data_IF_432460034964
#
_entry.id   IF_432460034964
#
_cell.length_a   1.000
_cell.length_b   1.000
_cell.length_c   1.000
_cell.angle_alpha   90.00
_cell.angle_beta   90.00
_cell.angle_gamma   90.00
#
_symmetry.space_group_name_H-M   'P 1'
#
loop_
_entity.id
_entity.type
_entity.pdbx_description
1 polymer ?
#
# COMPACT_ATOMS: atom_id res chain seq x y z
N UNK A 1 -30.91 -10.90 62.02
CA UNK A 1 -31.33 -10.84 60.51
C UNK A 1 -30.56 -9.48 59.94
N UNK A 2 -30.09 -8.95 58.62
CA UNK A 2 -30.05 -9.86 57.96
C UNK A 2 -29.80 -8.31 56.94
N UNK A 3 -28.09 -8.89 56.51
CA UNK A 3 -27.66 -7.72 55.85
C UNK A 3 -28.69 -7.22 54.47
N UNK A 4 -27.93 -6.06 53.75
CA UNK A 4 -28.04 -5.62 51.95
C UNK A 4 -27.00 -4.44 52.29
N UNK A 5 -25.61 -4.60 51.52
CA UNK A 5 -25.38 -3.42 51.20
C UNK A 5 -25.82 -3.31 49.51
N UNK A 6 -25.59 -2.10 49.08
CA UNK A 6 -26.61 -1.63 47.65
C UNK A 6 -25.13 -1.14 46.77
N UNK A 7 -24.06 -1.41 46.77
CA UNK A 7 -23.27 -1.17 46.10
C UNK A 7 -23.65 -0.84 44.46
N UNK A 8 -24.01 0.42 44.10
CA UNK A 8 -23.89 1.09 42.91
C UNK A 8 -22.86 1.07 42.14
N UNK A 9 -22.30 0.07 41.71
CA UNK A 9 -21.34 -0.03 40.55
C UNK A 9 -21.97 -0.82 39.47
N UNK A 10 -21.96 0.69 38.50
CA UNK A 10 -21.87 0.47 37.06
C UNK A 10 -21.95 1.61 36.20
N UNK A 11 -21.33 2.09 35.46
CA UNK A 11 -21.68 2.80 34.40
C UNK A 11 -20.52 3.66 33.75
N UNK A 12 -18.77 3.66 34.09
CA UNK A 12 -17.82 4.28 32.85
C UNK A 12 -16.70 3.60 32.89
N UNK A 13 -17.08 2.46 32.65
CA UNK A 13 -15.81 1.81 32.39
C UNK A 13 -15.39 1.49 31.03
N UNK A 14 -15.24 2.26 29.95
CA UNK A 14 -15.28 2.12 28.64
C UNK A 14 -14.18 3.45 28.07
N UNK A 15 -14.23 4.69 28.53
CA UNK A 15 -13.39 5.73 28.41
C UNK A 15 -11.93 5.25 28.19
N UNK A 16 -11.33 4.64 26.97
CA UNK A 16 -10.27 4.34 27.14
C UNK A 16 -9.46 5.74 27.23
N UNK A 17 -8.38 5.64 28.06
CA UNK A 17 -7.53 6.36 28.72
C UNK A 17 -6.96 7.29 27.17
N UNK A 18 -6.82 8.20 26.97
CA UNK A 18 -5.72 9.00 26.41
C UNK A 18 -4.38 7.95 26.03
N UNK A 19 -3.82 8.03 25.16
CA UNK A 19 -2.49 7.49 25.11
C UNK A 19 -1.49 8.17 25.84
N UNK A 20 -0.42 7.82 26.59
CA UNK A 20 0.68 8.72 26.78
C UNK A 20 1.53 8.86 26.03
N UNK A 21 2.10 10.19 25.59
CA UNK A 21 3.05 10.95 24.67
C UNK A 21 4.42 9.91 23.94
N UNK A 22 4.67 8.88 25.20
CA UNK A 22 6.05 8.00 24.91
C UNK A 22 4.62 6.52 24.47
N UNK A 23 3.74 6.05 24.45
CA UNK A 23 3.28 5.22 24.14
C UNK A 23 2.93 5.81 22.50
N UNK A 24 2.64 6.68 21.98
CA UNK A 24 2.10 7.36 20.96
C UNK A 24 3.34 7.14 20.13
N UNK A 25 4.57 8.21 20.50
CA UNK A 25 5.52 8.15 19.99
C UNK A 25 6.09 6.52 19.26
N UNK A 26 5.79 5.76 20.40
CA UNK A 26 6.62 4.00 20.06
C UNK A 26 5.09 3.45 19.09
N UNK A 27 4.34 3.64 18.91
CA UNK A 27 3.30 3.41 18.20
C UNK A 27 3.50 4.09 16.64
N UNK A 28 3.79 5.43 16.75
CA UNK A 28 4.02 6.15 15.23
C UNK A 28 5.38 5.71 14.66
N UNK A 29 6.36 4.81 15.40
CA UNK A 29 7.38 4.50 15.14
C UNK A 29 7.69 2.80 14.31
N UNK A 30 6.45 2.32 15.12
CA UNK A 30 5.62 1.08 14.49
C UNK A 30 5.06 0.97 13.08
N UNK A 31 3.85 2.30 12.97
CA UNK A 31 3.51 2.84 11.88
C UNK A 31 4.33 2.55 10.44
N UNK A 32 5.23 3.00 10.73
CA UNK A 32 6.27 3.74 10.13
C UNK A 32 6.92 2.29 10.14
N UNK A 33 7.54 1.67 10.84
CA UNK A 33 8.08 0.47 10.07
C UNK A 33 7.21 -0.54 9.14
N UNK A 34 6.23 -0.77 9.72
CA UNK A 34 5.24 -1.16 8.44
C UNK A 34 4.88 -0.62 7.06
N UNK A 35 4.76 0.48 7.35
CA UNK A 35 4.13 1.47 5.96
C UNK A 35 5.59 0.88 5.08
N UNK A 36 7.25 1.22 5.69
CA UNK A 36 8.54 0.80 5.13
C UNK A 36 8.56 -0.34 4.41
N UNK A 37 8.00 -1.60 5.47
CA UNK A 37 7.85 -2.84 5.30
C UNK A 37 7.13 -3.12 3.62
N UNK A 38 6.03 -2.53 4.11
CA UNK A 38 4.88 -3.18 2.42
C UNK A 38 5.50 -2.12 1.70
N UNK A 39 6.28 -0.97 1.37
CA UNK A 39 6.91 -0.40 0.57
C UNK A 39 7.90 -1.32 -0.17
N UNK A 40 8.97 -2.39 0.77
CA UNK A 40 9.92 -2.61 0.94
C UNK A 40 9.63 -3.96 -0.03
N UNK A 41 8.40 -4.57 0.42
CA UNK A 41 8.12 -6.22 -0.40
C UNK A 41 7.49 -5.66 -1.43
N UNK A 42 6.77 -4.69 -1.84
CA UNK A 42 6.02 -4.51 -2.59
C UNK A 42 6.92 -4.30 -4.22
N UNK A 43 8.10 -3.26 -3.44
CA UNK A 43 8.85 -3.47 -4.72
C UNK A 43 9.55 -4.54 -4.95
N UNK A 44 9.91 -5.37 -4.25
CA UNK A 44 10.81 -7.25 -4.60
C UNK A 44 9.56 -7.55 -5.44
N UNK A 45 8.09 -7.26 -5.24
CA UNK A 45 7.20 -8.38 -5.88
C UNK A 45 7.12 -7.64 -7.46
N UNK A 46 7.39 -6.58 -7.43
CA UNK A 46 7.62 -5.95 -8.87
C UNK A 46 8.68 -6.29 -9.81
N UNK A 47 10.16 -6.51 -8.70
CA UNK A 47 10.95 -6.72 -9.17
C UNK A 47 11.20 -8.75 -9.96
N UNK A 48 10.13 -9.36 -9.42
CA UNK A 48 10.45 -10.62 -9.90
C UNK A 48 9.20 -10.67 -11.42
N UNK A 49 8.59 -9.46 -11.71
CA UNK A 49 8.43 -9.19 -13.05
C UNK A 49 9.70 -9.32 -13.90
N UNK A 50 9.46 -10.30 -15.36
CA UNK A 50 10.22 -10.00 -16.20
C UNK A 50 10.39 -8.53 -17.25
N UNK A 51 11.72 -7.95 -16.92
CA UNK A 51 11.63 -6.67 -17.52
C UNK A 51 12.12 -5.82 -16.69
N UNK A 52 11.28 -5.66 -15.44
CA UNK A 52 11.28 -4.83 -14.40
C UNK A 52 12.31 -4.71 -13.71
N UNK A 53 13.20 -3.22 -13.96
CA UNK A 53 14.30 -3.18 -13.58
C UNK A 53 13.87 -2.28 -11.82
N UNK A 54 14.64 -2.76 -10.73
CA UNK A 54 14.39 -1.94 -10.11
C UNK A 54 14.05 -0.51 -9.58
N UNK A 55 15.15 0.47 -10.72
CA UNK A 55 14.62 2.11 -10.63
C UNK A 55 13.18 1.81 -11.33
N UNK A 56 12.65 0.76 -12.26
CA UNK A 56 11.34 0.50 -12.73
C UNK A 56 10.49 0.78 -11.65
N UNK A 57 10.67 -0.38 -10.69
CA UNK A 57 10.01 -0.76 -9.67
C UNK A 57 9.99 0.15 -8.09
N UNK A 58 11.21 1.01 -8.27
CA UNK A 58 11.09 2.07 -7.48
C UNK A 58 9.95 3.46 -7.67
N UNK A 59 9.86 3.48 -9.47
CA UNK A 59 8.96 4.83 -9.94
C UNK A 59 8.10 4.42 -9.56
N UNK A 60 7.21 3.12 -9.99
CA UNK A 60 6.08 2.15 -9.63
C UNK A 60 5.81 2.57 -8.18
N UNK A 61 6.76 2.39 -7.22
CA UNK A 61 6.23 2.52 -6.12
C UNK A 61 6.06 4.08 -4.94
N UNK A 62 6.74 4.98 -5.95
CA UNK A 62 6.28 6.32 -5.80
C UNK A 62 5.42 7.29 -6.10
N UNK A 63 4.81 6.37 -7.39
CA UNK A 63 3.20 6.76 -7.56
C UNK A 63 2.04 6.26 -6.53
N UNK A 64 2.79 4.67 -6.33
CA UNK A 64 1.48 3.78 -5.94
C UNK A 64 2.26 2.79 -4.80
N UNK A 65 2.28 3.83 -3.51
CA UNK A 65 3.20 2.98 -2.51
C UNK A 65 2.51 1.73 -2.06
N UNK A 66 1.37 1.17 -2.30
CA UNK A 66 0.98 0.18 -1.89
C UNK A 66 0.40 -0.85 -2.92
N UNK A 67 0.41 -2.17 -2.89
CA UNK A 67 -0.24 -2.70 -3.94
C UNK A 67 -2.11 -2.77 -4.17
N UNK A 68 -2.35 -2.33 -2.94
CA UNK A 68 -4.04 -1.70 -3.01
C UNK A 68 -4.10 -0.51 -3.31
N UNK A 69 -3.47 0.72 -3.68
CA UNK A 69 -3.25 2.15 -4.33
C UNK A 69 -2.96 1.49 -5.70
N UNK A 70 -2.23 0.77 -6.41
CA UNK A 70 -1.86 0.85 -7.50
C UNK A 70 -3.47 0.02 -8.18
N UNK A 71 -3.93 -1.23 -7.64
CA UNK A 71 -5.07 -1.94 -8.22
C UNK A 71 -6.47 -0.95 -7.72
N UNK A 72 -6.67 0.01 -7.19
CA UNK A 72 -7.46 1.15 -7.14
C UNK A 72 -7.09 1.87 -8.47
N UNK A 73 -5.69 2.18 -8.87
CA UNK A 73 -5.76 3.19 -10.24
C UNK A 73 -6.13 2.08 -12.05
N UNK A 74 -6.07 1.07 -11.69
CA UNK A 74 -6.75 0.00 -12.37
C UNK A 74 -8.14 -0.05 -12.48
N UNK A 75 -8.97 -0.24 -11.09
CA UNK A 75 -9.78 -0.15 -11.67
C UNK A 75 -10.77 0.94 -11.46
N UNK A 76 -10.06 2.16 -11.67
CA UNK A 76 -10.95 3.29 -12.19
C UNK A 76 -10.30 3.59 -14.11
N UNK A 77 -9.93 2.87 -14.53
CA UNK A 77 -9.64 2.75 -15.64
C UNK A 77 -11.19 1.72 -16.26
N UNK A 78 -11.86 2.32 -17.23
CA UNK A 78 -12.95 1.64 -17.60
C UNK A 78 -13.28 0.66 -18.37
N UNK A 79 -11.92 0.15 -18.94
CA UNK A 79 -11.59 -0.80 -19.90
C UNK A 79 -10.31 -1.76 -19.45
N UNK A 80 -9.69 -2.70 -19.98
CA UNK A 80 -8.24 -3.55 -19.71
C UNK A 80 -7.37 -2.90 -20.60
N UNK A 81 -7.66 -2.34 -21.76
CA UNK A 81 -6.13 -1.92 -22.77
C UNK A 81 -6.16 -0.52 -21.80
N UNK A 82 -6.48 0.91 -21.50
CA UNK A 82 -6.36 1.23 -20.62
C UNK A 82 -5.32 1.09 -19.46
N UNK A 83 -5.93 0.25 -18.84
CA UNK A 83 -5.34 -0.21 -17.89
C UNK A 83 -3.89 -1.11 -17.96
N UNK A 84 -3.71 -1.91 -18.92
CA UNK A 84 -2.63 -2.14 -19.26
C UNK A 84 -1.48 -1.29 -19.61
N UNK A 85 -2.05 -0.15 -20.30
CA UNK A 85 -0.75 1.00 -20.57
C UNK A 85 -0.82 2.08 -19.66
N UNK A 86 -1.30 1.83 -18.02
CA UNK A 86 -1.27 2.92 -16.94
C UNK A 86 -0.11 3.94 -16.75
N UNK A 87 1.23 2.96 -17.13
CA UNK A 87 1.73 4.01 -16.76
C UNK A 87 3.24 3.79 -17.82
N UNK A 88 2.55 3.13 -19.02
CA UNK A 88 3.49 2.64 -20.38
C UNK A 88 4.41 4.14 -20.16
N UNK A 89 3.81 5.32 -20.41
CA UNK A 89 4.36 7.00 -20.43
C UNK A 89 5.20 7.30 -19.45
N UNK A 90 5.38 6.22 -17.86
CA UNK A 90 5.64 7.20 -16.93
C UNK A 90 7.29 7.31 -17.51
N UNK A 91 8.16 8.56 -17.24
CA UNK A 91 9.41 8.22 -16.42
C UNK A 91 10.42 7.31 -15.74
N UNK A 92 11.17 6.51 -16.17
CA UNK A 92 11.81 6.10 -15.23
C UNK A 92 12.96 6.64 -14.06
N UNK A 93 13.25 7.85 -14.57
CA UNK A 93 13.90 8.79 -14.43
C UNK A 93 13.98 10.58 -14.62
N UNK A 94 14.00 11.38 -14.13
CA UNK A 94 13.66 12.27 -14.41
C UNK A 94 14.96 12.80 -15.18
N UNK A 95 16.37 12.30 -15.39
CA UNK A 95 17.11 12.52 -15.74
C UNK A 95 17.78 11.54 -17.28
N UNK A 96 17.17 10.23 -17.30
CA UNK A 96 17.52 9.26 -18.14
C UNK A 96 16.41 9.67 -19.60
N UNK A 97 15.35 10.42 -19.15
CA UNK A 97 14.61 10.44 -20.36
C UNK A 97 14.19 9.24 -21.01
N UNK A 98 14.15 8.21 -20.00
CA UNK A 98 13.79 6.60 -20.58
C UNK A 98 12.64 6.44 -19.94
N UNK A 99 11.22 5.81 -20.44
CA UNK A 99 9.97 5.43 -20.42
C UNK A 99 9.28 4.00 -19.52
N UNK A 100 8.78 3.40 -18.74
CA UNK A 100 8.73 2.05 -18.52
C UNK A 100 8.43 1.31 -19.68
N UNK A 101 7.56 2.19 -20.44
CA UNK A 101 7.28 1.38 -21.95
C UNK A 101 5.67 0.26 -21.63
N UNK A 102 4.97 0.27 -22.39
CA UNK A 102 3.61 -0.81 -22.89
C UNK A 102 4.15 -1.75 -21.99
N UNK A 103 5.06 -2.76 -22.74
CA UNK A 103 5.33 -4.43 -22.64
C UNK A 103 5.51 -4.44 -20.63
N UNK A 104 5.74 -3.44 -20.44
CA UNK A 104 6.16 -3.11 -18.89
C UNK A 104 5.03 -3.26 -17.95
N UNK A 105 4.66 -2.44 -18.52
CA UNK A 105 2.92 -1.69 -17.65
C UNK A 105 1.51 -2.95 -18.00
N UNK A 106 2.12 -3.80 -19.24
CA UNK A 106 0.89 -4.63 -19.27
C UNK A 106 1.70 -5.82 -18.39
N UNK A 107 2.82 -6.29 -18.46
CA UNK A 107 3.16 -7.04 -17.51
C UNK A 107 3.15 -7.32 -15.98
N UNK A 108 2.78 -5.77 -15.24
CA UNK A 108 2.93 -5.34 -14.23
C UNK A 108 1.28 -5.66 -14.22
N UNK A 109 0.30 -5.22 -15.01
CA UNK A 109 -0.89 -5.55 -14.86
C UNK A 109 -1.50 -7.03 -15.17
N UNK A 110 -0.74 -8.10 -15.68
CA UNK A 110 -1.07 -9.63 -15.30
C UNK A 110 -0.81 -10.08 -14.56
N UNK A 111 0.24 -9.51 -13.78
CA UNK A 111 0.61 -9.58 -12.26
C UNK A 111 -0.61 -10.04 -10.98
N UNK A 112 -1.73 -8.72 -11.76
CA UNK A 112 -2.76 -8.38 -10.91
C UNK A 112 -3.95 -9.47 -11.16
N UNK A 113 -3.93 -9.19 -12.20
CA UNK A 113 -5.51 -9.90 -13.31
C UNK A 113 -5.02 -11.22 -14.18
N UNK A 114 -3.93 -11.55 -14.16
CA UNK A 114 -3.58 -12.92 -15.32
C UNK A 114 -3.33 -11.89 -16.44
N UNK A 115 -2.74 -13.36 -17.29
CA UNK A 115 -2.68 -12.79 -18.97
C UNK A 115 -4.18 -13.68 -19.29
N UNK A 116 -5.32 -12.73 -19.49
CA UNK A 116 -6.86 -12.83 -20.53
C UNK A 116 -5.89 -13.07 -22.09
N UNK A 117 -5.67 -14.43 -22.29
CA UNK A 117 -5.71 -14.45 -23.87
C UNK A 117 -6.88 -13.95 -24.61
#
# INVERSE_FOLDING_TARGET
DGASANLRSNGDASRKKPKTFQEFNLQMDEIKKDEHRVRTVFGMMLSQVHGVSGEMAQRIIERYPTPASLFEAYKQCSHSNPARNLFSSMRVSELSGRILGDVVSARVYEMFFGSEQ
#
